data_IF_547464043021
#
_entry.id   IF_547464043021
#
_cell.length_a   1.000
_cell.length_b   1.000
_cell.length_c   1.000
_cell.angle_alpha   90.00
_cell.angle_beta   90.00
_cell.angle_gamma   90.00
#
_symmetry.space_group_name_H-M   'P 1'
#
loop_
_entity.id
_entity.type
_entity.pdbx_description
1 polymer ?
#
# COMPACT_ATOMS: atom_id res chain seq x y z
N UNK A 1 27.40 -1.62 10.83
CA UNK A 1 27.06 -1.34 9.68
C UNK A 1 26.40 0.08 9.31
N UNK A 2 25.74 0.25 9.71
CA UNK A 2 25.09 1.54 9.79
C UNK A 2 25.86 2.81 10.17
N UNK A 3 27.06 3.20 11.18
CA UNK A 3 27.83 3.67 11.04
C UNK A 3 28.89 3.83 10.54
N UNK A 4 29.54 3.30 9.74
CA UNK A 4 29.86 3.14 8.46
C UNK A 4 29.47 3.98 7.38
N UNK A 5 27.98 3.69 7.06
CA UNK A 5 27.62 3.70 5.69
C UNK A 5 27.36 5.75 6.44
N UNK A 6 26.82 5.98 7.98
CA UNK A 6 26.96 7.29 8.00
C UNK A 6 28.12 8.39 8.08
N UNK A 7 29.44 7.60 8.78
CA UNK A 7 30.25 8.33 8.32
C UNK A 7 30.81 8.72 6.67
N UNK A 8 30.44 7.79 5.66
CA UNK A 8 30.92 7.88 3.71
C UNK A 8 29.50 8.73 3.90
N UNK A 9 28.52 8.96 4.12
CA UNK A 9 27.26 9.82 3.61
C UNK A 9 27.48 11.58 4.20
N UNK A 10 28.33 11.45 5.45
CA UNK A 10 28.83 13.21 5.44
C UNK A 10 29.79 13.64 5.35
N UNK A 11 30.91 12.62 4.88
CA UNK A 11 31.94 13.07 4.42
C UNK A 11 32.34 12.83 3.15
N UNK A 12 31.55 12.34 2.26
CA UNK A 12 31.56 12.34 0.59
C UNK A 12 29.97 12.03 -0.04
N UNK A 13 29.42 12.46 0.45
CA UNK A 13 27.67 12.73 0.45
C UNK A 13 26.99 11.44 -0.48
N UNK A 14 27.41 10.33 0.01
CA UNK A 14 27.32 9.09 -0.99
C UNK A 14 27.58 7.69 0.39
N UNK A 15 26.44 6.92 0.22
CA UNK A 15 26.60 5.61 0.78
C UNK A 15 27.10 4.68 -0.44
N UNK A 16 28.16 4.12 0.16
CA UNK A 16 28.84 2.70 -0.34
C UNK A 16 28.02 1.67 -0.79
N UNK A 17 27.87 1.30 -2.19
CA UNK A 17 26.63 0.31 -2.34
C UNK A 17 26.60 -1.07 -1.73
N UNK A 18 28.02 -1.28 -0.91
CA UNK A 18 28.38 -2.50 -0.26
C UNK A 18 27.47 -2.88 1.41
N UNK A 19 26.94 -1.37 1.63
CA UNK A 19 26.44 -1.08 2.73
C UNK A 19 24.62 -1.30 2.94
N UNK A 20 23.65 -0.58 1.91
CA UNK A 20 22.28 -1.34 1.57
C UNK A 20 22.27 -1.25 0.06
N UNK A 21 20.76 -1.77 0.36
CA UNK A 21 20.22 -1.83 -1.26
C UNK A 21 20.04 -0.23 -2.23
N UNK A 22 19.89 -0.68 -3.24
CA UNK A 22 19.57 1.21 -3.78
C UNK A 22 18.48 1.91 -3.34
N UNK A 23 17.55 1.06 -3.02
CA UNK A 23 16.13 1.46 -2.34
C UNK A 23 16.51 2.63 -1.41
N UNK A 24 17.06 2.12 -0.20
CA UNK A 24 17.70 2.56 1.05
C UNK A 24 18.54 3.58 0.70
N UNK A 25 19.66 3.49 -0.46
CA UNK A 25 20.61 4.40 -0.58
C UNK A 25 20.64 5.70 -1.35
N UNK A 26 19.33 5.78 -1.77
CA UNK A 26 18.51 6.37 -2.63
C UNK A 26 17.51 7.28 -1.49
N UNK A 27 16.79 6.91 -0.66
CA UNK A 27 16.05 7.30 0.38
C UNK A 27 17.17 8.08 1.91
N UNK A 28 18.32 7.61 2.07
CA UNK A 28 19.51 8.32 2.50
C UNK A 28 19.54 9.45 2.23
N UNK A 29 20.43 9.35 0.51
CA UNK A 29 20.53 10.80 -0.22
C UNK A 29 19.37 11.49 0.03
N UNK A 30 18.39 11.31 -0.54
CA UNK A 30 16.82 12.38 -0.45
C UNK A 30 17.24 12.88 1.14
N UNK A 31 17.35 12.13 2.35
CA UNK A 31 17.33 12.67 3.68
C UNK A 31 18.82 13.87 3.45
N UNK A 32 19.59 13.51 3.50
CA UNK A 32 20.74 14.40 3.19
C UNK A 32 20.79 15.77 2.29
N UNK A 33 20.43 15.30 1.31
CA UNK A 33 20.42 16.40 0.43
C UNK A 33 18.97 17.48 0.69
N UNK A 34 17.49 16.72 1.81
CA UNK A 34 16.89 17.88 2.42
C UNK A 34 17.22 18.41 3.52
N UNK A 35 18.61 18.02 3.82
CA UNK A 35 19.34 18.93 4.85
C UNK A 35 19.32 18.45 6.53
N UNK A 36 19.20 17.02 6.56
CA UNK A 36 19.08 16.45 7.29
C UNK A 36 20.74 15.63 8.08
N UNK A 37 20.96 16.07 9.42
CA UNK A 37 22.61 15.51 9.80
C UNK A 37 22.20 13.99 9.89
N UNK A 38 23.31 13.41 9.71
CA UNK A 38 22.89 11.32 9.83
C UNK A 38 23.68 11.52 11.39
N UNK A 39 24.34 12.25 12.07
CA UNK A 39 24.40 12.01 13.18
C UNK A 39 23.37 12.52 14.14
N UNK A 40 22.30 13.46 14.10
CA UNK A 40 22.03 14.02 14.63
C UNK A 40 20.13 13.18 15.13
N UNK A 41 19.33 14.07 15.68
CA UNK A 41 17.72 13.71 15.90
C UNK A 41 16.72 13.85 15.27
N UNK A 42 15.83 12.87 14.99
CA UNK A 42 14.96 13.20 14.38
C UNK A 42 14.02 14.71 14.73
N UNK A 43 13.85 15.90 13.91
CA UNK A 43 12.66 16.66 14.47
C UNK A 43 11.47 16.51 14.54
N UNK A 44 10.15 16.50 15.57
CA UNK A 44 9.00 16.24 15.65
C UNK A 44 8.10 16.91 15.69
N UNK A 45 6.96 16.47 14.30
CA UNK A 45 6.53 17.50 13.98
C UNK A 45 5.01 17.07 13.88
N UNK A 46 4.06 17.93 14.93
CA UNK A 46 2.76 16.85 15.29
C UNK A 46 1.62 18.05 14.21
N UNK A 47 0.62 17.36 13.52
CA UNK A 47 -0.19 18.21 13.18
C UNK A 47 -1.24 18.63 14.07
N UNK A 48 -1.77 20.33 13.93
CA UNK A 48 -2.75 20.65 15.10
C UNK A 48 -4.03 19.52 14.94
N UNK A 49 -5.05 19.55 16.29
CA UNK A 49 -6.02 18.56 16.21
C UNK A 49 -6.96 18.56 14.98
N UNK A 50 -7.57 19.98 15.22
CA UNK A 50 -7.96 20.50 13.44
C UNK A 50 -7.72 19.83 12.47
N UNK A 51 -6.21 19.95 12.30
CA UNK A 51 -5.90 19.49 10.74
C UNK A 51 -6.37 18.16 10.77
N UNK A 52 -5.79 17.23 12.13
CA UNK A 52 -6.04 15.71 11.90
C UNK A 52 -7.48 15.21 11.63
N UNK A 53 -8.39 15.91 12.18
CA UNK A 53 -9.85 16.01 12.06
C UNK A 53 -10.15 16.49 10.38
N UNK A 54 -9.78 17.31 10.08
CA UNK A 54 -9.94 17.82 8.72
C UNK A 54 -8.94 16.38 7.73
N UNK A 55 -7.95 15.29 7.89
CA UNK A 55 -7.32 14.44 7.03
C UNK A 55 -8.32 13.75 7.24
N UNK A 56 -8.75 13.22 8.56
CA UNK A 56 -9.69 11.81 8.92
C UNK A 56 -10.80 12.11 8.03
N UNK A 57 -11.13 13.55 7.54
CA UNK A 57 -12.65 13.45 6.94
C UNK A 57 -12.17 13.27 5.63
N UNK A 58 -11.33 13.82 5.11
CA UNK A 58 -10.82 13.91 3.46
C UNK A 58 -10.74 12.78 3.24
N UNK A 59 -9.72 11.97 4.25
CA UNK A 59 -9.63 9.92 4.12
C UNK A 59 -10.79 8.91 4.64
N UNK A 60 -12.30 9.67 4.50
CA UNK A 60 -13.06 8.75 5.50
C UNK A 60 -13.33 7.46 5.03
N UNK A 61 -13.71 7.14 3.51
CA UNK A 61 -13.85 6.04 2.86
C UNK A 61 -12.86 5.47 2.93
N UNK A 62 -11.30 5.05 2.60
CA UNK A 62 -10.04 4.61 2.90
C UNK A 62 -9.83 4.48 4.44
N UNK A 63 -9.80 5.33 5.15
CA UNK A 63 -9.78 5.75 7.15
C UNK A 63 -10.69 4.17 7.55
N UNK A 64 -11.98 4.18 6.71
CA UNK A 64 -12.72 3.35 7.23
C UNK A 64 -12.54 1.74 7.14
N UNK A 65 -11.96 1.30 5.80
CA UNK A 65 -11.65 -0.02 5.55
C UNK A 65 -10.18 -0.31 5.59
N UNK A 66 -9.70 0.75 6.28
CA UNK A 66 -8.58 0.80 6.78
C UNK A 66 -8.65 0.32 8.08
N UNK A 67 -9.14 0.94 8.55
CA UNK A 67 -9.37 0.73 10.06
C UNK A 67 -9.82 -0.74 10.36
N UNK A 68 -10.82 -1.62 9.64
CA UNK A 68 -11.00 -3.22 9.16
C UNK A 68 -9.71 -4.03 9.34
N UNK A 69 -9.33 -3.10 8.33
CA UNK A 69 -8.05 -4.31 7.80
C UNK A 69 -6.88 -4.03 8.83
N UNK A 70 -6.76 -3.01 9.65
CA UNK A 70 -6.01 -3.14 10.73
C UNK A 70 -6.34 -3.61 11.79
N UNK A 71 -6.75 -3.77 12.28
CA UNK A 71 -7.50 -4.91 13.06
C UNK A 71 -7.71 -6.74 12.78
N UNK A 72 -7.57 -7.02 11.57
CA UNK A 72 -8.08 -7.79 11.18
C UNK A 72 -6.09 -8.43 10.44
N UNK A 73 -5.40 -7.04 10.55
CA UNK A 73 -3.63 -7.91 10.40
C UNK A 73 -3.32 -7.64 11.62
N UNK A 74 -3.89 -6.88 12.60
CA UNK A 74 -3.19 -7.40 14.25
C UNK A 74 -3.23 -8.66 14.07
N UNK A 75 -4.68 -9.31 14.60
CA UNK A 75 -5.17 -10.61 14.85
C UNK A 75 -4.07 -11.36 14.05
N UNK A 76 -3.23 -11.24 12.71
CA UNK A 76 -2.31 -12.56 12.47
C UNK A 76 -0.89 -12.17 12.62
N UNK A 77 -0.64 -10.95 13.06
CA UNK A 77 0.94 -10.49 13.93
C UNK A 77 0.57 -10.23 15.06
N UNK A 78 -0.34 -10.60 15.85
CA UNK A 78 -0.63 -10.18 17.02
C UNK A 78 0.66 -11.22 17.89
N UNK A 79 0.79 -10.58 19.32
CA UNK A 79 1.88 -11.07 20.39
C UNK A 79 3.65 -11.41 19.86
N UNK A 80 3.97 -10.43 18.73
CA UNK A 80 4.81 -10.24 18.01
C UNK A 80 5.36 -8.74 18.22
N UNK A 81 4.76 -7.85 19.19
CA UNK A 81 4.68 -6.66 19.57
C UNK A 81 5.36 -5.84 18.04
N UNK A 82 3.76 -5.71 18.01
CA UNK A 82 3.49 -4.64 16.98
C UNK A 82 2.92 -3.60 17.11
N UNK A 83 3.13 -2.22 16.16
CA UNK A 83 2.14 -1.48 16.20
C UNK A 83 2.14 -0.85 15.16
N UNK A 84 0.29 -1.02 14.43
CA UNK A 84 0.07 -0.85 12.79
C UNK A 84 -0.43 0.27 12.76
N UNK A 85 0.13 1.06 11.78
CA UNK A 85 0.06 2.43 11.76
C UNK A 85 -0.88 2.78 10.36
N UNK A 86 -2.09 3.53 10.34
CA UNK A 86 -2.33 4.07 9.17
C UNK A 86 -2.00 5.16 8.87
N UNK A 87 -1.79 5.83 7.91
CA UNK A 87 -0.97 7.32 7.69
C UNK A 87 -2.09 7.83 6.10
N UNK A 88 -2.06 9.09 5.89
CA UNK A 88 -2.52 9.48 4.35
C UNK A 88 -1.31 9.55 3.52
N UNK A 89 -1.45 10.41 2.72
CA UNK A 89 -0.56 10.31 1.59
C UNK A 89 0.27 11.55 2.03
N UNK A 90 0.43 12.15 2.51
CA UNK A 90 1.63 12.98 3.47
C UNK A 90 2.38 12.64 4.17
N UNK A 91 1.77 10.97 4.71
CA UNK A 91 2.60 10.13 5.60
C UNK A 91 2.04 10.72 7.39
N UNK A 92 0.97 11.42 7.38
CA UNK A 92 0.58 11.78 8.99
C UNK A 92 -0.53 11.09 8.93
N UNK A 93 0.34 10.54 10.64
CA UNK A 93 -0.26 9.03 11.45
C UNK A 93 -2.00 9.65 11.24
N UNK A 94 -2.92 9.03 10.87
CA UNK A 94 -4.34 9.06 11.28
C UNK A 94 -4.95 8.16 12.30
N UNK A 95 -4.42 7.27 12.37
CA UNK A 95 -4.91 5.78 13.14
C UNK A 95 -3.53 4.87 13.63
N UNK A 96 -3.41 4.04 14.67
CA UNK A 96 -2.50 3.08 15.14
C UNK A 96 -3.55 2.36 15.82
N UNK A 97 -3.06 0.53 15.90
CA UNK A 97 -3.34 -0.53 16.50
C UNK A 97 -1.44 -0.60 17.09
N UNK A 98 -1.64 -1.26 18.81
CA UNK A 98 -0.95 -1.27 19.26
C UNK A 98 -0.64 -2.00 20.02
N UNK A 99 -0.02 -3.25 20.11
CA UNK A 99 0.22 -4.24 21.07
C UNK A 99 0.45 -3.58 22.66
N UNK A 100 0.33 -4.13 23.71
CA UNK A 100 0.17 -3.72 25.04
C UNK A 100 1.72 -3.77 25.01
N UNK A 101 2.45 -4.88 25.06
CA UNK A 101 3.88 -4.82 25.04
C UNK A 101 4.68 -4.04 24.71
N UNK A 102 4.19 -3.40 23.29
CA UNK A 102 4.78 -2.70 22.48
C UNK A 102 4.63 -1.49 23.19
N UNK A 103 3.13 -0.68 23.21
CA UNK A 103 2.56 0.35 24.50
C UNK A 103 3.58 0.98 25.06
N UNK A 104 4.32 -0.14 26.14
CA UNK A 104 5.25 0.14 27.31
C UNK A 104 6.37 1.13 26.57
N UNK A 105 6.72 0.55 25.66
CA UNK A 105 8.31 0.94 25.01
C UNK A 105 8.06 2.06 24.26
N UNK A 106 7.03 2.21 23.17
CA UNK A 106 6.60 3.14 22.23
C UNK A 106 6.65 4.67 23.12
N UNK A 107 7.36 5.42 22.12
CA UNK A 107 7.74 6.94 22.42
C UNK A 107 6.23 7.23 21.62
N UNK A 108 5.65 8.60 22.06
CA UNK A 108 4.65 9.88 22.01
C UNK A 108 4.38 9.73 20.37
N UNK A 109 5.98 9.88 19.70
CA UNK A 109 5.76 10.04 18.01
C UNK A 109 5.30 8.93 17.09
N UNK A 110 4.61 8.12 17.63
CA UNK A 110 3.22 7.53 17.14
C UNK A 110 2.29 7.15 17.13
N UNK A 111 1.92 8.46 18.12
CA UNK A 111 0.03 9.07 18.22
C UNK A 111 -0.07 9.39 16.89
N UNK A 112 -1.55 9.58 16.74
CA UNK A 112 -2.22 10.25 15.72
C UNK A 112 -1.81 12.03 15.40
N UNK A 113 -1.54 12.06 14.16
CA UNK A 113 -0.79 13.57 14.01
C UNK A 113 0.31 13.85 14.14
N UNK A 114 0.87 13.20 14.29
CA UNK A 114 2.43 12.90 13.93
C UNK A 114 2.95 12.74 12.86
N UNK A 115 3.81 13.04 11.64
CA UNK A 115 4.09 13.53 10.40
C UNK A 115 5.35 12.64 10.20
N UNK A 116 5.62 11.53 9.49
CA UNK A 116 6.57 10.09 9.22
C UNK A 116 7.08 10.20 7.95
N UNK A 117 7.42 11.60 7.31
CA UNK A 117 8.03 12.22 5.70
C UNK A 117 9.60 11.75 6.20
N UNK A 118 10.03 11.67 5.55
CA UNK A 118 11.61 11.59 4.90
C UNK A 118 12.63 12.68 5.35
N UNK A 119 12.08 13.31 5.09
CA UNK A 119 12.70 15.03 5.28
C UNK A 119 12.14 15.18 6.72
N UNK A 120 11.79 14.59 7.52
CA UNK A 120 11.51 15.20 9.16
C UNK A 120 12.24 14.02 9.89
N UNK A 121 11.60 12.89 9.73
CA UNK A 121 11.74 11.59 10.66
C UNK A 121 13.30 10.75 9.50
N UNK A 122 13.74 11.06 8.60
CA UNK A 122 14.92 10.54 8.23
C UNK A 122 14.22 9.17 7.42
N UNK A 123 15.05 8.37 6.72
CA UNK A 123 14.80 6.77 6.29
C UNK A 123 13.90 6.16 7.04
N UNK A 124 12.80 6.09 6.82
CA UNK A 124 12.05 4.80 7.70
C UNK A 124 11.06 4.42 6.29
N UNK A 125 10.61 3.42 6.43
CA UNK A 125 9.27 2.80 5.58
C UNK A 125 8.02 3.54 5.10
N UNK A 126 7.71 3.70 6.35
CA UNK A 126 6.13 5.15 6.16
C UNK A 126 6.99 6.11 5.47
N UNK A 127 7.78 6.95 5.22
CA UNK A 127 8.13 8.19 4.88
C UNK A 127 9.05 7.81 2.88
N UNK A 128 9.43 6.56 3.07
CA UNK A 128 9.82 5.70 2.21
C UNK A 128 8.57 5.33 1.46
N UNK A 129 7.50 4.82 1.56
CA UNK A 129 6.52 4.36 0.81
C UNK A 129 5.74 5.85 0.13
N UNK A 130 5.28 6.76 1.08
CA UNK A 130 4.54 8.07 0.74
C UNK A 130 5.62 9.11 -0.73
N UNK A 131 7.08 8.48 -0.60
CA UNK A 131 7.86 9.23 -1.95
C UNK A 131 7.97 8.05 -2.72
N UNK A 132 7.76 7.14 -2.50
CA UNK A 132 8.07 5.76 -3.95
C UNK A 132 6.79 4.94 -4.42
N UNK A 133 5.64 5.17 -3.40
CA UNK A 133 4.75 4.66 -3.68
C UNK A 133 4.86 3.14 -4.42
N UNK A 134 5.70 2.32 -3.67
CA UNK A 134 6.61 1.00 -3.57
C UNK A 134 6.45 0.31 -2.10
N UNK A 135 5.86 -0.77 -2.03
CA UNK A 135 6.30 -1.58 -0.32
C UNK A 135 7.75 -1.06 0.04
N UNK A 136 7.90 -0.76 1.13
CA UNK A 136 9.31 -0.52 1.68
C UNK A 136 9.75 -1.75 3.26
N UNK A 137 10.82 -1.91 3.45
CA UNK A 137 11.26 -2.52 4.57
C UNK A 137 12.64 -1.47 4.97
N UNK A 138 12.36 -1.24 6.23
CA UNK A 138 13.30 -0.22 6.82
C UNK A 138 13.69 -1.61 7.89
N UNK A 139 14.90 -2.01 8.09
CA UNK A 139 15.25 -2.56 9.44
C UNK A 139 17.00 -2.06 10.08
N UNK A 140 16.93 -1.50 11.42
CA UNK A 140 17.46 -1.48 12.11
C UNK A 140 18.09 -0.29 11.53
N UNK A 141 19.69 -0.63 11.33
CA UNK A 141 20.83 0.27 10.81
C UNK A 141 20.62 1.45 9.65
N UNK A 142 18.95 0.47 8.52
CA UNK A 142 18.81 1.01 7.84
C UNK A 142 18.09 2.26 7.72
N UNK A 143 17.73 2.27 9.23
CA UNK A 143 16.96 3.80 9.54
C UNK A 143 17.90 4.88 9.33
N UNK A 144 17.27 5.95 9.00
CA UNK A 144 18.46 7.33 8.96
C UNK A 144 18.67 7.66 10.25
N UNK A 145 18.14 7.55 11.20
CA UNK A 145 18.21 8.03 12.71
C UNK A 145 18.31 7.29 13.77
N UNK A 146 19.78 6.91 14.83
CA UNK A 146 19.65 6.63 15.33
C UNK A 146 18.84 5.59 16.48
N UNK A 147 17.88 6.96 16.46
CA UNK A 147 16.51 6.63 17.47
C UNK A 147 15.96 5.33 16.85
N UNK A 148 15.89 5.43 15.58
CA UNK A 148 14.82 4.17 14.91
C UNK A 148 15.79 2.89 14.65
N UNK A 149 17.08 2.68 15.24
CA UNK A 149 17.74 1.56 15.20
C UNK A 149 17.49 0.07 15.71
N UNK A 150 16.69 0.27 16.83
CA UNK A 150 15.63 -0.49 17.39
C UNK A 150 14.68 -1.43 16.45
N UNK A 151 14.06 -0.76 15.53
CA UNK A 151 12.95 -0.60 14.79
C UNK A 151 12.87 -1.85 13.56
N UNK A 152 12.15 -2.51 13.47
CA UNK A 152 12.01 -2.71 11.44
C UNK A 152 10.39 -2.28 11.62
N UNK A 153 9.95 -1.62 10.22
CA UNK A 153 9.24 -1.01 9.67
C UNK A 153 9.02 -1.73 8.49
N UNK A 154 7.62 -2.05 8.22
CA UNK A 154 7.20 -2.53 7.00
C UNK A 154 6.01 -2.34 6.31
N UNK A 155 5.95 -1.69 5.19
CA UNK A 155 5.27 -0.40 4.61
C UNK A 155 4.48 -1.22 3.74
N UNK A 156 3.22 -0.57 3.39
CA UNK A 156 2.57 -0.80 1.95
C UNK A 156 1.72 0.61 1.24
N UNK A 157 1.79 0.87 0.15
CA UNK A 157 0.65 1.88 0.11
C UNK A 157 -0.27 1.19 -0.55
N UNK A 158 -1.36 2.39 -0.11
CA UNK A 158 -2.78 1.72 -0.75
C UNK A 158 -3.13 2.67 -1.53
N UNK A 159 -3.72 2.18 -3.12
CA UNK A 159 -3.10 3.35 -4.17
C UNK A 159 -5.17 2.74 -4.40
N UNK A 160 -5.36 4.32 -4.68
CA UNK A 160 -6.79 4.73 -5.50
C UNK A 160 -6.38 4.30 -7.11
N UNK A 161 -7.32 5.33 -7.88
CA UNK A 161 -7.99 5.34 -9.06
C UNK A 161 -6.77 5.55 -9.44
N UNK A 162 -6.14 5.30 -10.92
CA UNK A 162 -4.85 5.76 -11.41
C UNK A 162 -3.94 5.41 -10.97
N UNK A 163 -3.36 4.77 -9.61
CA UNK A 163 -2.55 4.36 -8.80
C UNK A 163 -1.95 6.13 -8.12
N UNK A 164 -3.00 6.39 -7.76
CA UNK A 164 -3.03 7.96 -6.80
C UNK A 164 -2.90 7.20 -5.66
N UNK A 165 -1.76 7.40 -4.36
CA UNK A 165 -1.68 7.25 -3.44
C UNK A 165 -2.68 7.98 -2.24
N UNK A 166 -3.45 6.83 -1.93
CA UNK A 166 -4.71 7.83 -0.84
C UNK A 166 -4.51 7.07 0.60
N UNK A 167 -3.07 6.50 1.16
CA UNK A 167 -3.02 5.96 2.71
C UNK A 167 -1.52 4.92 2.01
N UNK A 168 -1.25 4.88 3.62
CA UNK A 168 0.03 3.95 3.82
C UNK A 168 -0.87 2.98 5.26
N UNK A 169 -0.48 1.86 5.15
CA UNK A 169 -0.11 0.89 6.28
C UNK A 169 1.22 0.75 6.50
N UNK A 170 1.41 0.79 7.87
CA UNK A 170 2.70 0.39 8.25
C UNK A 170 2.80 -0.81 9.01
N UNK A 171 3.39 -1.25 8.98
CA UNK A 171 3.63 -2.31 10.67
C UNK A 171 5.01 -2.11 11.30
N UNK A 172 5.24 -1.53 12.27
CA UNK A 172 6.83 -1.68 12.97
C UNK A 172 6.99 -2.58 14.14
N UNK A 173 7.84 -3.07 14.38
CA UNK A 173 8.23 -3.94 15.26
C UNK A 173 9.86 -3.63 15.90
N UNK A 174 10.33 -4.18 16.96
CA UNK A 174 11.46 -4.77 17.58
C UNK A 174 12.20 -5.19 16.67
N UNK A 175 13.49 -4.74 16.02
CA UNK A 175 14.34 -5.13 15.24
C UNK A 175 14.43 -6.40 15.57
N UNK A 176 15.01 -7.30 16.51
CA UNK A 176 14.92 -8.96 17.07
C UNK A 176 13.78 -9.63 16.87
N UNK A 177 12.97 -9.17 16.52
CA UNK A 177 11.66 -9.85 16.09
C UNK A 177 11.63 -9.99 14.58
N UNK A 178 12.40 -11.59 14.58
CA UNK A 178 11.91 -11.98 13.12
C UNK A 178 10.55 -12.04 12.56
N UNK A 179 10.69 -11.19 11.49
CA UNK A 179 9.30 -11.14 10.66
C UNK A 179 9.39 -11.02 9.07
N UNK A 180 9.97 -12.07 8.83
CA UNK A 180 10.17 -11.78 7.04
C UNK A 180 9.12 -11.70 6.46
N UNK A 181 7.75 -12.53 6.42
CA UNK A 181 6.52 -12.36 6.26
C UNK A 181 5.69 -10.66 6.29
N UNK A 182 5.91 -10.04 7.02
CA UNK A 182 5.31 -9.08 7.75
C UNK A 182 4.87 -7.99 6.56
N UNK A 183 5.85 -7.68 5.33
CA UNK A 183 5.33 -7.04 4.44
C UNK A 183 4.75 -7.29 3.49
N UNK A 184 4.51 -8.85 3.52
CA UNK A 184 3.54 -9.33 2.58
C UNK A 184 2.33 -9.53 2.87
N UNK A 185 1.93 -9.55 4.45
CA UNK A 185 0.69 -8.95 5.02
C UNK A 185 0.01 -8.05 4.80
N UNK A 186 0.95 -7.04 5.37
CA UNK A 186 0.64 -5.00 4.74
C UNK A 186 0.20 -5.15 3.75
N UNK A 187 1.37 -6.01 2.86
CA UNK A 187 0.47 -5.64 1.06
C UNK A 187 -0.46 -6.33 0.67
N UNK A 188 -0.60 -7.12 1.61
CA UNK A 188 -2.16 -8.00 1.14
C UNK A 188 -3.46 -7.13 1.84
N UNK A 189 -2.89 -6.98 2.98
CA UNK A 189 -4.20 -5.83 3.82
C UNK A 189 -4.34 -4.78 2.97
N UNK A 190 -3.17 -3.92 2.47
CA UNK A 190 -3.27 -2.64 1.06
C UNK A 190 -4.22 -3.12 0.24
N UNK A 191 -3.81 -4.48 -0.43
CA UNK A 191 -4.79 -4.62 -1.45
C UNK A 191 -6.29 -4.54 -1.25
N UNK A 192 -6.22 -5.55 0.02
CA UNK A 192 -8.20 -5.58 0.38
C UNK A 192 -8.43 -4.33 0.36
N UNK A 193 -7.77 -3.19 1.14
CA UNK A 193 -8.49 -2.26 0.86
C UNK A 193 -8.44 -1.31 -0.01
N UNK A 194 -7.87 -1.31 -0.95
CA UNK A 194 -7.97 -1.12 -2.47
C UNK A 194 -8.82 -1.55 -3.39
N UNK A 195 -9.25 -3.04 -3.09
CA UNK A 195 -10.44 -3.81 -3.69
C UNK A 195 -11.66 -3.41 -3.63
N UNK A 196 -11.52 -3.40 -1.70
CA UNK A 196 -12.93 -2.27 -0.89
C UNK A 196 -13.18 -1.09 -1.51
N UNK A 197 -12.32 -0.25 -1.91
CA UNK A 197 -12.30 1.11 -1.92
C UNK A 197 -13.04 0.83 -3.89
N UNK A 198 -12.35 0.33 -4.80
CA UNK A 198 -13.07 -0.21 -5.82
C UNK A 198 -14.55 -0.61 -6.23
N UNK A 199 -14.66 -1.66 -5.28
CA UNK A 199 -15.80 -1.74 -5.14
C UNK A 199 -16.69 -0.22 -4.54
N UNK A 200 -16.80 0.13 -3.61
CA UNK A 200 -17.02 1.34 -2.83
C UNK A 200 -17.25 2.53 -4.06
N UNK A 201 -16.74 2.61 -5.05
CA UNK A 201 -16.65 3.68 -6.53
C UNK A 201 -17.68 2.95 -7.29
N UNK A 202 -18.10 2.16 -7.27
CA UNK A 202 -18.62 1.47 -8.40
C UNK A 202 -19.72 0.61 -7.93
N UNK A 203 -19.53 0.99 -6.72
CA UNK A 203 -21.70 0.09 -6.62
C UNK A 203 -22.77 0.02 -7.54
N UNK A 204 -22.53 0.81 -8.77
CA UNK A 204 -23.86 1.12 -9.84
C UNK A 204 -23.04 0.81 -10.97
N UNK A 205 -21.68 0.24 -11.17
CA UNK A 205 -21.40 -0.36 -12.57
C UNK A 205 -21.55 -1.67 -12.36
N UNK A 206 -21.36 -3.25 -13.38
CA UNK A 206 -20.85 -3.95 -13.50
C UNK A 206 -19.48 -4.59 -13.27
N UNK A 207 -19.43 -4.61 -12.23
CA UNK A 207 -17.83 -5.48 -11.38
C UNK A 207 -17.76 -6.83 -11.81
N UNK A 208 -16.44 -7.16 -12.77
CA UNK A 208 -16.31 -8.63 -13.31
C UNK A 208 -14.66 -8.66 -12.44
N UNK A 209 -14.95 -10.04 -11.87
CA UNK A 209 -14.28 -10.75 -11.45
C UNK A 209 -13.67 -11.93 -12.68
N UNK A 210 -12.10 -11.65 -12.43
CA UNK A 210 -11.28 -12.65 -13.39
C UNK A 210 -10.27 -12.77 -12.97
N UNK A 211 -9.94 -14.21 -13.31
CA UNK A 211 -9.02 -14.82 -13.34
C UNK A 211 -8.11 -16.31 -14.08
N UNK A 212 -7.51 -16.59 -14.41
CA UNK A 212 -6.99 -17.99 -15.11
C UNK A 212 -7.49 -19.19 -14.76
N UNK A 213 -7.55 -19.20 -13.36
CA UNK A 213 -7.99 -20.34 -12.59
C UNK A 213 -8.90 -20.02 -11.94
N UNK A 214 -10.05 -20.70 -12.16
CA UNK A 214 -11.13 -20.64 -11.01
C UNK A 214 -11.26 -20.55 -9.72
N UNK A 215 -10.31 -21.09 -9.11
CA UNK A 215 -10.33 -21.26 -7.64
C UNK A 215 -10.01 -20.21 -6.99
N UNK A 216 -9.12 -19.09 -7.95
CA UNK A 216 -8.70 -17.79 -7.22
C UNK A 216 -9.89 -16.78 -7.64
N UNK A 217 -11.37 -16.73 -8.15
CA UNK A 217 -11.99 -15.62 -7.96
C UNK A 217 -12.74 -15.98 -6.36
N UNK A 218 -13.11 -14.26 -6.40
CA UNK A 218 -13.10 -14.16 -4.94
C UNK A 218 -12.11 -13.95 -4.13
N UNK A 219 -10.93 -14.28 -4.18
CA UNK A 219 -9.34 -13.70 -3.88
C UNK A 219 -8.66 -12.58 -4.06
N UNK A 220 -7.94 -12.34 -2.99
CA UNK A 220 -7.09 -10.90 -3.40
C UNK A 220 -6.14 -11.35 -4.98
N UNK A 221 -5.91 -12.29 -5.54
CA UNK A 221 -5.39 -12.40 -6.93
C UNK A 221 -6.13 -12.62 -7.67
N UNK A 222 -7.37 -11.67 -7.79
CA UNK A 222 -8.56 -11.43 -8.99
C UNK A 222 -7.98 -10.52 -9.28
N UNK A 223 -8.42 -10.22 -11.04
CA UNK A 223 -8.38 -8.88 -11.41
C UNK A 223 -9.88 -8.28 -10.98
N UNK A 224 -10.05 -7.50 -10.81
CA UNK A 224 -11.53 -6.69 -11.50
C UNK A 224 -11.39 -5.39 -12.30
N UNK A 225 -12.56 -5.58 -13.01
CA UNK A 225 -12.60 -4.79 -14.26
C UNK A 225 -14.60 -4.26 -14.08
N UNK A 226 -14.84 -2.59 -13.89
CA UNK A 226 -15.84 -2.08 -13.90
C UNK A 226 -16.05 -1.59 -15.16
N UNK A 227 -17.34 -1.90 -15.39
CA UNK A 227 -18.01 -2.01 -16.85
C UNK A 227 -19.33 -1.27 -16.64
N UNK A 228 -19.60 0.16 -17.46
CA UNK A 228 -20.51 0.88 -17.15
C UNK A 228 -21.38 0.15 -17.82
N UNK A 229 -23.40 0.59 -17.78
CA UNK A 229 -24.52 0.17 -18.36
C UNK A 229 -24.43 -0.49 -19.85
N UNK A 230 -23.72 0.26 -20.45
CA UNK A 230 -23.31 0.28 -22.25
C UNK A 230 -22.29 -0.21 -22.52
N UNK A 231 -21.52 -1.27 -21.48
CA UNK A 231 -20.42 -2.10 -21.85
C UNK A 231 -19.22 -1.70 -21.79
N UNK A 232 -18.67 -0.03 -21.40
CA UNK A 232 -17.54 0.51 -21.55
C UNK A 232 -17.10 0.66 -20.17
N UNK A 233 -15.50 -0.26 -20.22
CA UNK A 233 -14.54 -0.14 -19.00
C UNK A 233 -14.56 0.94 -18.27
N UNK A 234 -14.90 1.39 -17.06
CA UNK A 234 -14.46 2.84 -16.55
C UNK A 234 -13.39 2.57 -15.51
N UNK A 235 -13.12 1.66 -14.92
CA UNK A 235 -11.85 1.44 -14.60
C UNK A 235 -11.33 -0.25 -13.82
N UNK A 236 -9.81 -0.22 -13.84
CA UNK A 236 -9.74 -1.84 -13.61
C UNK A 236 -8.38 -1.37 -12.44
N UNK A 237 -9.01 -3.02 -11.45
CA UNK A 237 -7.22 -2.65 -9.97
C UNK A 237 -6.26 -2.92 -11.20
N UNK A 238 -5.30 -3.36 -10.09
CA UNK A 238 -3.67 -3.68 -10.92
C UNK A 238 -3.51 -4.61 -11.59
N UNK A 239 -4.68 -5.75 -10.98
CA UNK A 239 -4.40 -6.92 -11.14
C UNK A 239 -5.03 -7.46 -12.52
N UNK A 240 -6.04 -6.71 -12.58
CA UNK A 240 -6.63 -7.02 -13.94
C UNK A 240 -5.80 -6.07 -15.27
N UNK A 241 -4.65 -5.42 -14.87
CA UNK A 241 -3.99 -4.73 -16.02
C UNK A 241 -3.23 -5.76 -17.23
N UNK A 242 -3.00 -6.71 -16.74
CA UNK A 242 -2.08 -7.99 -17.70
C UNK A 242 -3.52 -8.12 -18.64
N UNK A 243 -4.70 -7.89 -18.48
CA UNK A 243 -5.63 -8.35 -19.18
C UNK A 243 -6.10 -7.19 -20.52
N UNK A 244 -5.16 -6.11 -20.32
CA UNK A 244 -5.19 -4.59 -20.51
C UNK A 244 -4.30 -4.57 -21.75
N UNK A 245 -3.61 -4.52 -21.41
CA UNK A 245 -2.25 -4.48 -22.04
C UNK A 245 -1.96 -4.50 -23.41
N UNK A 246 -2.66 -5.16 -24.28
CA UNK A 246 -2.80 -5.33 -25.52
C UNK A 246 -3.67 -3.88 -26.20
N UNK A 247 -4.53 -3.65 -25.32
CA UNK A 247 -5.28 -2.45 -25.88
C UNK A 247 -4.75 -0.73 -25.91
N UNK A 248 -4.98 0.10 -26.64
CA UNK A 248 -5.16 1.28 -26.52
C UNK A 248 -5.23 2.24 -25.61
N UNK A 249 -4.61 2.68 -24.55
CA UNK A 249 -4.41 3.56 -23.06
C UNK A 249 -4.87 4.51 -23.27
N UNK A 250 -5.88 5.38 -24.56
CA UNK A 250 -6.38 6.13 -24.64
C UNK A 250 -7.97 5.91 -24.92
N UNK A 251 -7.87 4.57 -25.31
CA UNK A 251 -9.15 4.28 -26.37
C UNK A 251 -10.41 4.11 -24.72
N UNK A 252 -11.73 4.23 -25.41
CA UNK A 252 -13.02 4.08 -24.35
C UNK A 252 -13.14 2.43 -25.16
N UNK A 253 -12.43 1.56 -23.82
CA UNK A 253 -12.52 -0.20 -23.92
C UNK A 253 -14.16 -0.58 -24.11
N UNK A 254 -14.17 -1.03 -25.24
CA UNK A 254 -16.10 -1.91 -24.68
C UNK A 254 -15.76 -3.39 -24.49
N UNK A 255 -16.32 -3.96 -23.41
CA UNK A 255 -16.52 -5.33 -23.14
C UNK A 255 -16.14 -6.14 -24.67
N UNK A 256 -16.68 -6.07 -25.81
CA UNK A 256 -16.66 -6.73 -27.17
C UNK A 256 -15.49 -6.56 -27.44
N UNK A 257 -14.45 -5.70 -27.04
CA UNK A 257 -13.20 -5.67 -27.60
C UNK A 257 -12.35 -6.68 -27.00
N UNK A 258 -12.37 -6.94 -25.34
CA UNK A 258 -11.86 -7.56 -24.84
C UNK A 258 -12.11 -8.90 -24.50
N UNK A 259 -13.29 -9.44 -24.94
CA UNK A 259 -13.88 -10.39 -25.07
C UNK A 259 -14.50 -10.95 -26.30
N UNK A 260 -14.46 -12.47 -26.74
CA UNK A 260 -15.14 -12.98 -27.79
C UNK A 260 -16.68 -13.32 -27.70
N UNK A 261 -17.20 -13.15 -26.11
CA UNK A 261 -18.72 -13.36 -26.08
C UNK A 261 -19.02 -11.86 -25.84
N UNK A 262 -20.16 -11.61 -26.52
CA UNK A 262 -20.88 -10.40 -27.05
C UNK A 262 -21.20 -10.22 -25.32
N UNK A 263 -21.02 -8.85 -25.08
CA UNK A 263 -21.90 -8.01 -23.61
C UNK A 263 -22.89 -8.36 -23.59
N UNK A 264 -24.07 -7.84 -24.56
CA UNK A 264 -25.47 -8.67 -24.23
C UNK A 264 -25.87 -10.03 -23.73
N UNK A 265 -24.97 -10.49 -24.20
CA UNK A 265 -25.04 -12.37 -24.22
C UNK A 265 -24.17 -12.98 -22.64
N UNK A 266 -22.93 -12.44 -22.39
CA UNK A 266 -22.52 -11.93 -21.13
C UNK A 266 -22.97 -11.64 -19.86
N UNK A 267 -24.27 -10.79 -20.29
CA UNK A 267 -25.08 -10.36 -18.99
C UNK A 267 -26.10 -11.35 -19.07
N UNK A 268 -26.71 -11.67 -19.79
CA UNK A 268 -27.91 -12.78 -19.75
C UNK A 268 -27.46 -14.37 -18.84
N UNK A 269 -25.86 -14.18 -19.10
CA UNK A 269 -25.27 -15.38 -18.23
C UNK A 269 -24.71 -15.63 -16.85
N UNK A 270 -24.62 -14.38 -16.81
CA UNK A 270 -23.72 -13.61 -15.37
C UNK A 270 -24.54 -13.89 -14.01
N UNK A 271 -25.92 -13.68 -14.00
CA UNK A 271 -26.48 -13.81 -12.67
C UNK A 271 -26.20 -15.20 -12.06
N UNK A 272 -25.59 -15.42 -10.84
CA UNK A 272 -25.74 -16.57 -9.81
C UNK A 272 -24.13 -17.35 -10.56
N UNK A 273 -23.44 -17.28 -11.57
CA UNK A 273 -22.89 -18.41 -12.02
C UNK A 273 -21.21 -17.97 -12.20
N UNK A 274 -20.44 -18.37 -12.29
CA UNK A 274 -18.54 -18.70 -12.56
C UNK A 274 -19.25 -18.99 -14.22
N UNK A 275 -18.04 -18.58 -14.82
CA UNK A 275 -18.31 -17.86 -16.57
C UNK A 275 -16.93 -18.21 -17.30
N UNK A 276 -17.26 -18.73 -18.30
CA UNK A 276 -15.69 -18.87 -18.75
C UNK A 276 -16.44 -17.82 -19.90
N UNK A 277 -14.98 -17.10 -19.99
CA UNK A 277 -14.51 -16.18 -20.60
C UNK A 277 -13.41 -16.39 -21.93
N UNK A 278 -13.50 -16.43 -23.42
CA UNK A 278 -11.96 -16.18 -24.04
C UNK A 278 -12.21 -14.67 -24.18
N UNK A 279 -10.78 -14.40 -23.83
CA UNK A 279 -10.22 -12.98 -24.15
C UNK A 279 -9.54 -13.21 -25.65
N UNK A 280 -9.94 -12.09 -26.78
CA UNK A 280 -9.54 -12.04 -28.19
C UNK A 280 -8.19 -12.54 -28.33
N UNK A 281 -7.53 -11.96 -27.68
CA UNK A 281 -5.47 -12.22 -27.51
C UNK A 281 -4.77 -12.99 -26.89
N UNK A 282 -5.59 -13.44 -25.76
CA UNK A 282 -5.13 -14.69 -24.53
C UNK A 282 -6.21 -15.61 -24.48
N UNK A 283 -5.66 -16.45 -23.84
CA UNK A 283 -6.45 -17.79 -23.67
C UNK A 283 -7.53 -17.58 -22.79
N UNK A 284 -8.30 -18.80 -22.36
CA UNK A 284 -9.75 -18.72 -21.58
C UNK A 284 -9.31 -18.59 -20.32
N UNK A 285 -10.65 -17.47 -19.72
CA UNK A 285 -10.60 -17.14 -18.30
C UNK A 285 -11.79 -17.63 -17.96
N UNK A 286 -11.50 -17.76 -16.26
CA UNK A 286 -13.13 -17.55 -15.54
C UNK A 286 -13.25 -16.52 -14.68
N UNK A 287 -14.91 -16.18 -14.50
CA UNK A 287 -15.24 -14.70 -14.09
C UNK A 287 -16.38 -14.99 -13.50
N UNK A 288 -16.94 -14.30 -12.56
CA UNK A 288 -18.05 -14.22 -11.60
C UNK A 288 -18.51 -12.43 -11.03
N UNK A 289 -19.50 -12.02 -10.91
CA UNK A 289 -19.87 -10.85 -10.98
C UNK A 289 -19.25 -10.94 -9.71
N UNK A 290 -18.46 -9.16 -9.17
CA UNK A 290 -18.21 -9.39 -7.92
C UNK A 290 -19.00 -8.19 -7.00
N UNK A 291 -18.94 -8.70 -5.89
CA UNK A 291 -19.55 -8.74 -4.71
C UNK A 291 -19.15 -7.86 -4.03
#
# INVERSE_FOLDING_TARGET
MGESARTCLAREGIVPARFFSPEIRESWKRCFDSGLDPFGDPTTVQVAVAQLNRRREESYLVRRLAKMEMENLHRQIAGSNFIIIFADSDGVILDRVVDESMAASNPDRTLPGFMWQEEINGTNALGMVAVTHKPAIVHGEEHYFRDHTSLTCAAAPILGRNGKLVGIIDATSDCRSRQRHTLALVGMSCITIENGLFRERHKGDLILELHSRSEFLGTLQSGLLAFKKDGFLDESNRLAMPFLQDMQPMARIHFDEIFLTPFREFLNRLPGRQISLSHRQRGQFFCSEGL
#
